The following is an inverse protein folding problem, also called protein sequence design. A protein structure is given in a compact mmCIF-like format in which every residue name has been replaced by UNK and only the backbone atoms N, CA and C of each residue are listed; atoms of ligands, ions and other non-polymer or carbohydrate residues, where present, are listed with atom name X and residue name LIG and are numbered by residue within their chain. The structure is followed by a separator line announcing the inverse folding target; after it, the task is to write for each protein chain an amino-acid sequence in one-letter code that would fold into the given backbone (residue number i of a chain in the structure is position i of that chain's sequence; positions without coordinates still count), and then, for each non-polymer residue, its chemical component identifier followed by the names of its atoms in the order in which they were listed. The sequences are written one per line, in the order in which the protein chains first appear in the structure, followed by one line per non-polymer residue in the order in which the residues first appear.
data_IF_897735073373
#
_entry.id   IF_897735073373
#
_cell.length_a   1.000
_cell.length_b   1.000
_cell.length_c   1.000
_cell.angle_alpha   90.00
_cell.angle_beta   90.00
_cell.angle_gamma   90.00
#
_symmetry.space_group_name_H-M   'P 1'
#
loop_
_entity.id
_entity.type
_entity.pdbx_description
1 polymer ?
#
# COMPACT_ATOMS: atom_id res chain seq x y z
N UNK A 1 -7.14 10.72 24.51
CA UNK A 1 -6.82 9.52 23.52
C UNK A 1 -6.85 10.43 21.95
N UNK A 2 -6.58 11.23 21.35
CA UNK A 2 -7.06 11.65 20.01
C UNK A 2 -7.31 10.50 18.58
N UNK A 3 -8.04 10.67 18.73
CA UNK A 3 -8.69 9.40 17.23
C UNK A 3 -8.63 10.28 16.46
N UNK A 4 -6.93 10.13 15.98
CA UNK A 4 -6.05 10.79 15.16
C UNK A 4 -6.80 10.17 13.70
N UNK A 5 -7.58 10.78 12.37
CA UNK A 5 -7.64 9.83 11.03
C UNK A 5 -6.49 10.60 10.47
N UNK A 6 -6.20 9.47 10.02
CA UNK A 6 -5.26 9.47 8.95
C UNK A 6 -5.94 9.10 7.51
N UNK A 7 -6.17 10.00 6.73
CA UNK A 7 -6.45 10.36 5.02
C UNK A 7 -5.28 10.10 4.51
N UNK A 8 -4.73 8.93 3.75
CA UNK A 8 -3.81 8.89 2.73
C UNK A 8 -4.36 9.77 1.27
N UNK A 9 -3.75 10.47 0.40
CA UNK A 9 -4.07 10.82 -0.72
C UNK A 9 -3.25 9.97 -1.63
N UNK A 10 -3.74 8.71 -1.99
CA UNK A 10 -3.38 7.67 -2.57
C UNK A 10 -3.40 7.83 -4.43
N UNK A 11 -2.28 7.93 -5.07
CA UNK A 11 -2.17 7.58 -6.31
C UNK A 11 -2.41 6.12 -6.93
N UNK A 12 -3.69 6.08 -7.91
CA UNK A 12 -3.55 4.52 -8.79
C UNK A 12 -2.56 4.12 -9.89
N UNK A 13 -2.05 3.39 -9.39
CA UNK A 13 -1.07 2.52 -10.85
C UNK A 13 -1.07 1.06 -10.55
N UNK A 14 -1.42 0.96 -11.44
CA UNK A 14 -1.86 -0.71 -12.26
C UNK A 14 -0.10 -1.49 -12.39
N UNK A 15 0.17 -1.95 -11.76
CA UNK A 15 1.42 -3.24 -12.50
C UNK A 15 1.04 -4.58 -12.00
N UNK A 16 2.02 -5.27 -13.30
CA UNK A 16 1.86 -6.53 -13.21
C UNK A 16 2.98 -7.36 -12.86
N UNK A 17 2.88 -8.14 -11.90
CA UNK A 17 3.57 -9.08 -11.16
C UNK A 17 3.76 -10.41 -11.56
N UNK A 18 4.63 -11.04 -11.09
CA UNK A 18 4.62 -12.88 -11.11
C UNK A 18 3.43 -13.12 -9.82
N UNK A 19 2.71 -13.73 -10.14
CA UNK A 19 1.94 -14.51 -9.42
C UNK A 19 2.65 -14.97 -8.04
N UNK A 20 2.31 -14.34 -6.66
CA UNK A 20 2.74 -14.98 -4.78
C UNK A 20 4.28 -14.34 -5.32
N UNK A 21 4.75 -13.42 -6.05
CA UNK A 21 5.70 -12.39 -5.64
C UNK A 21 5.55 -11.43 -4.73
N UNK A 22 4.62 -10.87 -4.52
CA UNK A 22 4.65 -9.59 -3.39
C UNK A 22 4.45 -9.88 -2.57
N UNK A 23 5.45 -8.90 -1.52
CA UNK A 23 6.13 -8.46 -0.90
C UNK A 23 5.47 -7.38 0.09
N UNK A 24 4.58 -7.83 1.18
CA UNK A 24 4.18 -7.01 2.00
C UNK A 24 4.77 -7.00 3.64
N UNK A 25 4.33 -5.78 4.14
CA UNK A 25 4.53 -5.43 5.40
C UNK A 25 3.66 -4.96 5.80
N UNK A 26 3.08 -5.43 7.26
CA UNK A 26 2.37 -4.59 7.97
C UNK A 26 2.73 -3.62 8.75
N UNK A 27 1.88 -2.53 9.10
CA UNK A 27 2.73 -1.57 9.98
C UNK A 27 1.21 -0.46 10.25
N UNK A 28 1.40 0.41 11.64
CA UNK A 28 0.26 1.06 12.13
C UNK A 28 -0.02 2.46 10.78
N UNK A 29 -1.48 2.13 10.90
CA UNK A 29 -1.58 3.72 9.95
C UNK A 29 -0.89 5.05 10.07
N UNK A 30 -0.37 5.19 11.58
CA UNK A 30 0.29 6.32 12.26
C UNK A 30 2.13 6.13 11.73
N UNK A 31 2.45 5.31 11.22
CA UNK A 31 3.60 5.36 10.40
C UNK A 31 3.93 5.32 8.77
N UNK A 32 2.51 5.46 8.52
CA UNK A 32 2.69 5.98 6.77
C UNK A 32 3.19 6.98 6.46
N UNK A 33 4.18 7.01 5.87
CA UNK A 33 5.19 7.64 5.07
C UNK A 33 4.65 7.90 3.54
N UNK A 34 5.00 8.83 2.99
CA UNK A 34 4.40 9.75 1.47
C UNK A 34 5.42 8.48 0.75
N UNK A 35 5.23 8.07 -0.20
CA UNK A 35 5.73 6.78 -1.42
C UNK A 35 5.47 5.63 -0.62
N UNK A 36 4.93 5.17 0.42
CA UNK A 36 4.15 4.18 0.78
C UNK A 36 3.23 3.57 -0.05
N UNK A 37 3.19 2.44 -0.52
CA UNK A 37 2.22 1.77 -1.43
C UNK A 37 0.82 0.75 -1.14
N UNK A 38 0.31 1.26 -1.01
CA UNK A 38 -0.89 0.57 -0.11
C UNK A 38 -1.55 -0.59 -1.52
N UNK A 39 -2.12 -1.38 -0.80
CA UNK A 39 -3.04 -2.28 -1.48
C UNK A 39 -5.00 -2.04 -1.57
N UNK A 40 -5.14 -0.93 -0.90
CA UNK A 40 -6.38 0.13 -0.02
C UNK A 40 -6.28 1.42 0.07
N UNK A 41 -6.98 1.75 -1.02
CA UNK A 41 -7.08 3.27 -0.35
C UNK A 41 -8.83 3.68 0.09
N UNK A 42 -8.24 3.74 1.85
CA UNK A 42 -9.65 3.92 2.64
C UNK A 42 -8.71 5.17 3.63
N UNK A 43 -9.67 5.28 4.41
CA UNK A 43 -9.61 6.07 5.73
C UNK A 43 -8.89 5.28 6.79
N UNK A 44 -7.76 5.81 7.60
CA UNK A 44 -7.57 4.66 8.62
C UNK A 44 -7.55 5.30 9.78
N UNK A 45 -7.85 4.66 10.91
CA UNK A 45 -7.32 5.16 12.18
C UNK A 45 -6.27 5.33 12.61
N UNK A 46 -5.47 5.90 13.92
CA UNK A 46 -3.90 6.25 13.72
C UNK A 46 -3.46 4.71 14.45
N UNK A 47 -4.24 3.74 14.97
CA UNK A 47 -4.29 2.43 15.62
C UNK A 47 -3.97 1.03 14.22
N UNK A 48 -4.78 1.53 13.54
CA UNK A 48 -5.06 0.35 12.46
C UNK A 48 -4.05 -0.44 11.75
N UNK A 49 -3.87 -1.28 11.78
CA UNK A 49 -3.00 -2.05 11.03
C UNK A 49 -3.39 -2.00 9.43
N UNK A 50 -2.15 -1.46 8.85
CA UNK A 50 -1.94 -1.33 7.50
C UNK A 50 -1.26 -2.00 6.66
N UNK A 51 -1.27 -2.65 5.10
CA UNK A 51 -0.55 -3.25 4.86
C UNK A 51 0.18 -2.68 3.68
N UNK A 52 1.59 -2.29 3.60
CA UNK A 52 2.37 -1.92 2.87
C UNK A 52 3.31 -2.22 1.59
N UNK A 53 3.22 -2.51 0.43
CA UNK A 53 3.61 -3.66 -0.71
C UNK A 53 5.51 -2.89 -0.44
N UNK A 54 6.29 -3.79 -0.36
CA UNK A 54 7.62 -3.33 0.19
C UNK A 54 8.58 -3.56 -1.53
N UNK A 55 7.87 -4.97 -2.14
CA UNK A 55 8.51 -5.39 -3.10
C UNK A 55 7.99 -6.16 -3.79
N UNK A 56 7.56 -6.53 -5.00
CA UNK A 56 7.37 -7.42 -6.44
C UNK A 56 8.19 -7.94 -7.06
N UNK A 57 8.54 -9.29 -7.79
CA UNK A 57 9.11 -9.15 -8.90
C UNK A 57 8.16 -9.62 -9.94
N UNK A 58 8.66 -9.19 -11.15
CA UNK A 58 8.18 -9.18 -12.40
C UNK A 58 9.21 -10.09 -13.55
N UNK A 59 9.44 -11.13 -13.65
CA UNK A 59 10.26 -12.11 -14.82
C UNK A 59 9.44 -12.60 -16.49
N UNK A 60 10.28 -12.82 -17.54
CA UNK A 60 10.07 -13.08 -18.28
C UNK A 60 9.27 -14.44 -18.17
N UNK A 61 9.40 -15.16 -17.23
CA UNK A 61 9.38 -16.39 -17.00
C UNK A 61 7.52 -17.27 -17.10
N UNK A 62 7.36 -18.29 -17.39
CA UNK A 62 6.38 -18.94 -17.36
C UNK A 62 5.40 -18.93 -16.27
N UNK A 63 5.81 -17.86 -15.45
CA UNK A 63 4.77 -18.11 -14.28
C UNK A 63 3.84 -17.15 -14.42
N UNK A 64 2.77 -17.75 -13.56
CA UNK A 64 1.20 -16.57 -14.05
C UNK A 64 1.25 -15.41 -13.49
N UNK A 65 1.10 -15.07 -14.62
CA UNK A 65 1.35 -13.24 -13.76
C UNK A 65 -0.19 -12.77 -13.58
N UNK A 66 -0.17 -11.82 -12.80
CA UNK A 66 -1.31 -11.06 -12.19
C UNK A 66 -1.53 -9.63 -12.04
N UNK A 67 -2.63 -9.07 -12.17
CA UNK A 67 -2.39 -7.18 -12.06
C UNK A 67 -3.14 -6.73 -11.05
N UNK A 68 -2.30 -5.75 -10.68
CA UNK A 68 -3.11 -5.22 -8.79
C UNK A 68 -2.55 -4.13 -9.04
N UNK A 69 -3.63 -3.68 -8.48
CA UNK A 69 -3.61 -1.65 -8.34
C UNK A 69 -2.49 -1.34 -7.03
N UNK A 70 -1.88 -0.62 -7.44
CA UNK A 70 -1.15 -0.15 -5.96
C UNK A 70 -1.35 1.22 -5.84
N UNK A 71 -1.88 1.89 -4.63
CA UNK A 71 -2.53 2.67 -4.14
C UNK A 71 -0.82 3.69 -3.44
N UNK A 72 -0.10 4.71 -4.25
CA UNK A 72 1.14 4.91 -3.52
C UNK A 72 0.72 6.29 -2.94
N UNK A 73 1.05 6.50 -1.45
CA UNK A 73 0.93 7.60 -0.69
C UNK A 73 1.69 8.82 -1.54
N UNK A 74 0.64 10.32 -2.22
CA UNK A 74 1.53 11.21 -2.21
C UNK A 74 1.30 12.05 -0.93
N UNK A 75 -0.08 12.16 -0.68
CA UNK A 75 -0.26 13.07 0.66
C UNK A 75 -0.45 12.74 2.09
N UNK A 76 -0.72 13.10 3.23
CA UNK A 76 -0.86 12.62 4.47
C UNK A 76 -1.47 13.17 4.88
N UNK A 77 -2.78 13.27 5.63
CA UNK A 77 -3.68 13.99 6.39
C UNK A 77 -3.81 13.48 7.73
N UNK A 78 -3.54 14.61 8.88
CA UNK A 78 -4.19 13.80 10.03
C UNK A 78 -5.07 14.62 10.59
N UNK A 79 -6.10 13.77 10.76
CA UNK A 79 -6.95 15.26 11.95
C UNK A 79 -7.41 14.60 13.41
#
# INVERSE_FOLDING_TARGET
MHYSIIKPKCRKEEITIDKGSLKTKRKFAFLLEVGDKLLNSREFYANDDVEVVVDYSFSDSKRPKEKITLYIIEDLTKE
#
